data_IF_190822173835
#
_entry.id   IF_190822173835
#
_cell.length_a   1.000
_cell.length_b   1.000
_cell.length_c   1.000
_cell.angle_alpha   90.00
_cell.angle_beta   90.00
_cell.angle_gamma   90.00
#
_symmetry.space_group_name_H-M   'P 1'
#
loop_
_entity.id
_entity.type
_entity.pdbx_description
1 polymer ?
#
# COMPACT_ATOMS: atom_id res chain seq x y z
N UNK A 1 -31.92 -11.24 44.14
CA UNK A 1 -30.99 -12.05 44.05
C UNK A 1 -30.56 -11.95 42.66
N UNK A 2 -30.07 -11.00 42.22
CA UNK A 2 -29.16 -11.13 41.16
C UNK A 2 -27.64 -11.52 40.73
N UNK A 3 -27.31 -12.33 40.18
CA UNK A 3 -26.50 -12.77 39.02
C UNK A 3 -25.36 -13.33 39.18
N UNK A 4 -25.08 -14.75 38.63
CA UNK A 4 -24.05 -15.14 38.32
C UNK A 4 -23.83 -15.68 37.08
N UNK A 5 -23.34 -14.52 36.03
CA UNK A 5 -22.83 -14.49 34.48
C UNK A 5 -21.40 -15.24 34.94
N UNK A 6 -21.40 -16.40 34.69
CA UNK A 6 -19.46 -16.53 34.27
C UNK A 6 -19.47 -16.02 32.58
N UNK A 7 -18.08 -14.90 33.10
CA UNK A 7 -17.84 -14.54 31.61
C UNK A 7 -16.40 -15.97 31.80
N UNK A 8 -16.58 -16.74 30.76
CA UNK A 8 -15.40 -17.67 30.47
C UNK A 8 -14.88 -16.85 29.72
N UNK A 9 -13.56 -16.18 30.06
CA UNK A 9 -12.33 -15.39 29.43
C UNK A 9 -11.31 -16.63 28.98
N UNK A 10 -11.61 -16.71 27.51
CA UNK A 10 -10.46 -17.56 26.86
C UNK A 10 -8.84 -17.37 27.26
N UNK A 11 -8.55 -16.28 27.27
CA UNK A 11 -7.33 -15.33 27.84
C UNK A 11 -7.37 -15.19 29.31
N UNK A 12 -5.96 -14.91 30.03
CA UNK A 12 -6.12 -14.67 31.01
C UNK A 12 -6.13 -12.95 31.25
N UNK A 13 -6.63 -12.35 31.98
CA UNK A 13 -6.62 -11.03 31.77
C UNK A 13 -5.50 -10.06 31.68
N UNK A 14 -5.24 -9.01 31.66
CA UNK A 14 -4.44 -8.39 31.80
C UNK A 14 -3.67 -8.10 33.33
N UNK A 15 -4.34 -8.23 34.41
CA UNK A 15 -4.13 -7.93 35.52
C UNK A 15 -3.22 -9.52 36.05
N UNK A 16 -4.02 -10.53 35.15
CA UNK A 16 -3.53 -12.02 35.64
C UNK A 16 -2.49 -12.24 34.80
N UNK A 17 -2.13 -11.63 33.90
CA UNK A 17 -0.74 -12.05 32.89
C UNK A 17 -0.10 -11.24 33.69
N UNK A 18 0.17 -10.03 34.56
CA UNK A 18 1.27 -9.21 34.89
C UNK A 18 1.78 -9.76 36.24
N UNK A 19 1.04 -10.47 37.15
CA UNK A 19 1.16 -11.10 38.08
C UNK A 19 2.38 -12.48 37.52
N UNK A 20 1.89 -13.02 36.21
CA UNK A 20 2.75 -14.19 36.30
C UNK A 20 4.18 -13.17 35.26
N UNK A 21 4.05 -12.01 34.81
CA UNK A 21 5.45 -11.63 34.31
C UNK A 21 5.98 -11.51 35.55
N UNK A 22 5.63 -11.22 36.67
CA UNK A 22 6.57 -10.90 37.78
C UNK A 22 7.15 -12.39 38.33
N UNK A 23 6.98 -13.20 38.07
CA UNK A 23 7.66 -14.97 38.62
C UNK A 23 8.79 -15.13 38.08
N UNK A 24 9.77 -15.39 38.64
CA UNK A 24 10.92 -16.43 37.98
C UNK A 24 11.23 -17.54 37.21
N UNK A 25 10.09 -18.39 36.93
CA UNK A 25 9.75 -19.87 36.95
C UNK A 25 9.03 -19.60 35.40
N UNK A 26 9.21 -20.59 34.60
CA UNK A 26 8.59 -20.79 33.15
C UNK A 26 7.11 -20.87 32.82
N UNK A 27 6.62 -20.39 32.40
CA UNK A 27 4.83 -20.13 32.39
C UNK A 27 4.53 -20.97 31.19
N UNK A 28 3.66 -21.75 30.79
CA UNK A 28 3.17 -21.77 29.78
C UNK A 28 1.30 -21.83 30.19
N UNK A 29 0.31 -20.79 29.25
CA UNK A 29 -0.95 -20.98 29.55
C UNK A 29 -1.34 -21.25 28.48
N UNK A 30 -1.95 -22.34 28.16
CA UNK A 30 -3.34 -22.88 27.20
C UNK A 30 -4.32 -22.32 27.05
N UNK A 31 -4.42 -21.88 25.25
CA UNK A 31 -5.55 -21.14 24.88
C UNK A 31 -6.67 -22.03 23.95
N UNK A 32 -7.66 -21.97 25.04
CA UNK A 32 -8.99 -23.24 24.39
C UNK A 32 -9.22 -23.24 23.54
N UNK A 33 -8.81 -24.46 22.26
CA UNK A 33 -8.98 -24.26 21.00
C UNK A 33 -8.55 -25.54 20.18
N UNK A 34 -8.69 -25.46 19.08
CA UNK A 34 -8.13 -26.46 17.92
C UNK A 34 -7.52 -24.78 16.94
N UNK A 35 -6.11 -25.40 16.04
CA UNK A 35 -4.83 -25.93 16.73
C UNK A 35 -4.77 -25.58 18.32
N UNK A 36 -4.24 -26.20 18.60
CA UNK A 36 -3.05 -25.99 20.32
C UNK A 36 -2.48 -25.07 20.17
N UNK A 37 -2.77 -24.31 20.81
CA UNK A 37 -2.26 -22.91 21.26
C UNK A 37 -1.85 -22.72 22.27
N UNK A 38 -0.86 -22.21 23.32
CA UNK A 38 -0.75 -21.37 24.57
C UNK A 38 0.25 -20.47 24.19
N UNK A 39 0.06 -19.03 25.24
CA UNK A 39 1.20 -17.98 25.55
C UNK A 39 2.22 -18.87 26.40
N UNK A 40 3.21 -18.75 26.44
CA UNK A 40 4.30 -18.95 27.43
C UNK A 40 5.26 -17.35 27.68
N UNK A 41 5.64 -17.54 28.77
CA UNK A 41 6.48 -17.07 29.61
C UNK A 41 8.04 -17.81 29.83
N UNK A 42 9.12 -17.01 29.27
CA UNK A 42 10.56 -17.75 29.52
C UNK A 42 11.54 -16.40 30.06
N UNK A 43 11.47 -16.64 32.04
CA UNK A 43 11.44 -15.37 32.37
C UNK A 43 13.70 -15.71 32.35
N UNK A 44 14.24 -16.58 32.42
CA UNK A 44 15.64 -16.87 31.86
C UNK A 44 15.76 -15.79 30.68
N UNK A 45 15.24 -16.79 29.38
CA UNK A 45 15.25 -16.25 28.09
C UNK A 45 15.00 -14.58 27.76
N UNK A 46 14.60 -14.33 29.16
CA UNK A 46 13.69 -12.28 28.34
C UNK A 46 13.12 -13.08 27.24
N UNK A 47 12.17 -14.39 27.05
CA UNK A 47 10.83 -14.28 25.63
C UNK A 47 9.81 -14.01 26.90
N UNK A 48 8.60 -13.66 26.15
CA UNK A 48 7.85 -14.11 25.94
C UNK A 48 7.27 -14.35 24.34
N UNK A 49 6.01 -15.09 24.41
CA UNK A 49 5.44 -15.60 23.33
C UNK A 49 4.16 -16.16 22.78
N UNK A 50 3.52 -16.04 21.44
CA UNK A 50 2.58 -17.16 21.55
C UNK A 50 3.13 -18.23 20.90
N UNK A 51 3.06 -19.97 20.66
CA UNK A 51 2.77 -20.99 19.98
C UNK A 51 1.90 -21.79 20.08
N UNK A 52 1.78 -21.90 18.63
CA UNK A 52 0.79 -22.63 17.89
C UNK A 52 1.18 -24.07 17.42
N UNK A 53 0.53 -24.97 17.00
CA UNK A 53 0.79 -26.35 16.53
C UNK A 53 0.50 -25.85 15.34
N UNK A 54 1.61 -26.32 14.79
CA UNK A 54 0.90 -26.50 12.93
C UNK A 54 1.82 -27.82 12.30
N UNK A 55 1.53 -28.15 11.13
CA UNK A 55 1.33 -29.14 10.07
C UNK A 55 3.10 -29.20 9.08
N UNK A 56 3.17 -29.45 8.66
CA UNK A 56 4.49 -29.61 8.11
C UNK A 56 4.69 -28.38 6.55
N UNK A 57 3.93 -28.18 6.39
CA UNK A 57 3.32 -27.21 5.11
C UNK A 57 3.62 -25.74 5.51
N UNK A 58 3.35 -25.75 7.02
CA UNK A 58 3.67 -24.35 7.48
C UNK A 58 5.28 -23.56 7.71
N UNK A 59 6.03 -22.33 6.92
CA UNK A 59 6.82 -21.89 6.68
C UNK A 59 7.10 -20.98 7.32
N UNK A 60 8.09 -20.44 8.61
CA UNK A 60 8.85 -18.97 9.36
C UNK A 60 8.31 -18.37 8.03
N UNK A 61 7.81 -17.09 8.48
CA UNK A 61 8.18 -15.71 7.47
C UNK A 61 9.18 -14.76 8.49
N UNK A 62 9.93 -13.81 7.38
CA UNK A 62 10.81 -12.99 7.88
C UNK A 62 9.28 -11.66 8.46
N UNK A 63 9.33 -11.09 9.48
CA UNK A 63 8.47 -10.17 9.82
C UNK A 63 9.01 -8.93 10.05
N UNK A 64 10.14 -8.91 9.45
CA UNK A 64 10.58 -7.70 9.44
C UNK A 64 11.33 -6.52 10.35
N UNK A 65 10.12 -7.17 11.57
CA UNK A 65 10.12 -6.19 13.02
C UNK A 65 11.38 -6.98 13.73
N UNK A 66 12.21 -5.84 14.52
CA UNK A 66 13.28 -5.90 15.43
C UNK A 66 12.61 -6.62 16.58
N UNK A 67 11.68 -6.60 16.93
CA UNK A 67 11.23 -6.85 18.56
C UNK A 67 10.14 -7.83 18.18
N UNK A 68 9.73 -8.32 17.63
CA UNK A 68 8.64 -9.39 16.79
C UNK A 68 9.16 -10.21 15.83
N UNK A 69 9.47 -11.77 16.38
CA UNK A 69 10.43 -12.46 15.19
C UNK A 69 8.87 -13.67 16.08
N UNK A 70 9.22 -14.50 14.00
CA UNK A 70 8.61 -16.18 13.86
C UNK A 70 9.85 -16.92 14.05
N UNK A 71 9.55 -18.01 14.10
CA UNK A 71 10.49 -19.22 14.14
C UNK A 71 9.49 -20.77 14.16
N UNK A 72 9.90 -21.43 13.57
CA UNK A 72 9.36 -23.34 13.97
C UNK A 72 10.27 -23.95 14.93
N UNK A 73 9.78 -24.04 15.81
CA UNK A 73 10.56 -24.95 17.20
C UNK A 73 9.76 -26.46 16.85
N UNK A 74 10.48 -27.25 17.11
CA UNK A 74 10.60 -29.01 17.34
C UNK A 74 10.13 -29.34 19.03
N UNK A 75 9.21 -29.41 19.56
CA UNK A 75 8.73 -29.60 20.81
C UNK A 75 7.86 -30.92 20.88
N UNK A 76 8.45 -31.65 21.95
CA UNK A 76 7.58 -33.13 21.90
C UNK A 76 7.17 -33.68 20.68
N UNK A 77 7.83 -33.98 19.59
CA UNK A 77 7.65 -34.79 18.51
C UNK A 77 6.38 -34.08 17.16
N UNK A 78 6.36 -32.98 18.05
CA UNK A 78 5.13 -31.95 17.27
C UNK A 78 6.20 -30.32 16.90
N UNK A 79 5.43 -30.23 15.24
CA UNK A 79 6.03 -28.88 15.29
C UNK A 79 4.93 -27.41 15.63
N UNK A 80 5.66 -26.69 16.03
CA UNK A 80 5.06 -25.47 16.14
C UNK A 80 5.74 -24.04 15.79
N UNK A 81 4.89 -23.58 15.68
CA UNK A 81 5.21 -21.87 15.14
C UNK A 81 5.31 -20.50 16.16
N UNK A 82 5.95 -20.39 16.56
CA UNK A 82 6.59 -19.51 17.68
C UNK A 82 6.48 -17.94 17.01
N UNK A 83 5.92 -17.22 18.14
CA UNK A 83 5.89 -15.83 17.82
C UNK A 83 6.76 -15.22 18.92
N UNK A 84 7.80 -14.46 19.18
CA UNK A 84 8.46 -14.40 20.18
C UNK A 84 8.70 -12.48 20.34
N UNK A 85 8.32 -12.20 21.68
CA UNK A 85 9.22 -11.03 22.04
C UNK A 85 10.38 -11.38 22.80
N UNK A 86 11.42 -10.14 22.67
CA UNK A 86 12.36 -10.01 23.50
C UNK A 86 13.11 -9.32 24.39
N UNK A 87 12.08 -7.92 24.23
CA UNK A 87 12.36 -6.61 24.76
C UNK A 87 11.32 -6.39 25.71
N UNK A 88 11.76 -6.66 26.96
CA UNK A 88 10.80 -6.64 28.68
C UNK A 88 9.67 -5.35 28.58
N UNK A 89 10.37 -4.48 28.06
CA UNK A 89 9.45 -3.43 28.17
C UNK A 89 8.34 -3.44 27.74
N UNK A 90 7.80 -4.29 26.24
CA UNK A 90 6.89 -4.26 25.63
C UNK A 90 6.03 -5.65 26.07
N UNK A 91 6.49 -6.46 26.75
CA UNK A 91 5.87 -7.65 27.35
C UNK A 91 4.65 -7.21 27.50
N UNK A 92 3.95 -6.60 28.41
CA UNK A 92 2.70 -6.06 28.11
C UNK A 92 2.10 -6.00 27.38
N UNK A 93 2.92 -4.64 26.32
CA UNK A 93 2.11 -4.09 25.18
C UNK A 93 1.88 -5.56 23.93
N UNK A 94 2.56 -6.68 24.12
CA UNK A 94 2.79 -7.48 23.41
C UNK A 94 1.51 -8.83 23.46
N UNK A 95 1.53 -8.82 24.80
CA UNK A 95 0.19 -9.61 24.74
C UNK A 95 -1.02 -9.79 24.76
N UNK A 96 -1.94 -8.52 24.36
CA UNK A 96 -3.31 -8.24 23.42
C UNK A 96 -2.97 -8.68 21.97
N UNK A 97 -1.49 -8.77 21.53
CA UNK A 97 -1.16 -8.95 19.74
C UNK A 97 -1.19 -10.28 19.91
N UNK A 98 -0.09 -10.57 20.64
CA UNK A 98 -0.42 -12.48 20.79
C UNK A 98 -1.59 -12.97 21.17
N UNK A 99 -2.95 -12.82 21.74
CA UNK A 99 -3.97 -13.17 21.94
C UNK A 99 -4.56 -12.95 20.74
N UNK A 100 -5.04 -11.50 19.67
CA UNK A 100 -5.57 -11.87 19.26
C UNK A 100 -4.67 -12.62 17.63
N UNK A 101 -3.56 -12.83 17.65
CA UNK A 101 -3.52 -13.58 16.63
C UNK A 101 -3.55 -15.08 17.34
N UNK A 102 -3.73 -15.47 18.04
CA UNK A 102 -4.22 -16.94 18.61
C UNK A 102 -5.77 -17.04 18.05
N UNK A 103 -6.66 -15.71 18.66
CA UNK A 103 -7.92 -15.79 17.90
C UNK A 103 -8.28 -15.83 16.34
N UNK A 104 -7.61 -14.94 15.50
CA UNK A 104 -7.55 -15.29 14.46
C UNK A 104 -7.34 -16.93 13.74
N UNK A 105 -6.58 -17.29 14.59
CA UNK A 105 -6.08 -18.54 13.90
C UNK A 105 -7.52 -19.62 14.67
N UNK A 106 -7.45 -19.85 15.72
CA UNK A 106 -8.22 -20.73 16.00
C UNK A 106 -9.83 -20.64 16.03
N UNK A 107 -10.18 -19.14 15.84
CA UNK A 107 -11.67 -18.94 15.93
C UNK A 107 -11.74 -18.42 13.87
N UNK A 108 -10.70 -17.99 13.33
CA UNK A 108 -11.21 -17.11 12.07
C UNK A 108 -10.58 -18.28 11.31
N UNK A 109 -9.87 -19.41 11.46
CA UNK A 109 -9.62 -20.32 10.76
C UNK A 109 -8.19 -20.08 9.91
N UNK A 110 -7.64 -18.87 9.97
CA UNK A 110 -6.38 -18.43 9.43
C UNK A 110 -5.32 -19.34 9.26
N UNK A 111 -3.88 -19.34 9.20
CA UNK A 111 -2.93 -20.10 9.05
C UNK A 111 -2.07 -18.80 10.31
N UNK A 112 -1.04 -19.54 10.92
CA UNK A 112 -0.49 -19.04 11.82
C UNK A 112 0.30 -17.47 11.25
N UNK A 113 1.15 -17.58 10.24
CA UNK A 113 1.48 -16.86 9.46
C UNK A 113 0.69 -15.64 8.92
N UNK A 114 -0.42 -16.03 8.22
CA UNK A 114 -1.72 -15.47 7.90
C UNK A 114 -2.24 -14.13 9.26
N UNK A 115 -2.45 -14.54 10.47
CA UNK A 115 -3.08 -14.84 11.29
C UNK A 115 -1.87 -13.25 12.01
N UNK A 116 -0.40 -13.38 11.90
CA UNK A 116 0.36 -12.48 12.16
C UNK A 116 0.43 -11.22 11.64
N UNK A 117 0.68 -11.22 10.15
CA UNK A 117 0.42 -9.91 9.38
C UNK A 117 -0.90 -9.39 9.74
N UNK A 118 -1.76 -10.03 9.02
CA UNK A 118 -3.09 -9.25 9.06
C UNK A 118 -3.22 -8.47 10.87
N UNK A 119 -2.60 -9.04 12.13
CA UNK A 119 -2.39 -8.76 13.04
C UNK A 119 -1.80 -7.40 13.22
N UNK A 120 -0.66 -7.65 12.74
CA UNK A 120 0.66 -6.83 12.43
C UNK A 120 0.00 -5.43 11.56
N UNK A 121 -0.74 -5.64 10.53
CA UNK A 121 -1.00 -4.78 9.15
C UNK A 121 -2.20 -3.92 9.99
N UNK A 122 -3.13 -4.44 10.61
CA UNK A 122 -3.61 -3.45 11.60
C UNK A 122 -3.97 -3.10 12.61
N UNK A 123 -2.77 -3.42 13.25
CA UNK A 123 -1.62 -2.14 13.91
C UNK A 123 -0.92 -0.96 13.36
N UNK A 124 -0.28 -1.68 12.52
CA UNK A 124 0.60 -0.29 11.62
C UNK A 124 -0.81 0.45 11.38
N UNK A 125 -1.92 0.31 10.76
CA UNK A 125 -3.21 1.14 10.22
C UNK A 125 -3.43 1.84 11.70
N UNK A 126 -3.61 1.25 12.95
CA UNK A 126 -4.23 1.86 14.30
C UNK A 126 -3.12 2.99 14.13
N UNK A 127 -1.91 2.64 14.60
CA UNK A 127 -0.61 3.65 14.37
C UNK A 127 -0.28 4.65 13.63
N UNK A 128 -0.76 3.82 12.18
CA UNK A 128 -0.34 4.74 10.80
C UNK A 128 -1.93 5.85 10.71
N UNK A 129 -2.41 6.39 11.46
CA UNK A 129 -3.55 7.59 10.48
C UNK A 129 -2.64 8.39 10.57
N UNK A 130 -1.69 8.65 9.24
CA UNK A 130 -0.48 9.66 8.74
C UNK A 130 -1.52 10.50 9.03
N UNK A 131 -0.98 11.57 9.67
CA UNK A 131 -1.49 13.27 9.70
C UNK A 131 -1.42 13.76 8.54
N UNK A 132 -0.47 13.61 7.41
CA UNK A 132 -1.08 13.95 6.07
C UNK A 132 -0.78 12.68 5.04
N UNK A 133 -1.14 12.92 3.26
CA UNK A 133 -0.83 12.74 2.85
C UNK A 133 0.89 12.52 2.44
N UNK A 134 1.31 11.48 2.20
CA UNK A 134 3.06 11.11 2.43
C UNK A 134 3.16 12.12 0.65
N UNK A 135 4.53 13.36 1.00
CA UNK A 135 5.12 14.13 -0.22
C UNK A 135 4.64 13.16 -1.64
N UNK A 136 5.32 12.28 -1.70
CA UNK A 136 5.78 11.35 -3.03
C UNK A 136 4.23 10.90 -3.31
N UNK A 137 3.30 10.36 -2.62
CA UNK A 137 1.84 10.11 -3.18
C UNK A 137 1.22 11.55 -3.57
N UNK A 138 1.39 12.50 -3.05
CA UNK A 138 0.21 13.73 -2.81
C UNK A 138 1.03 14.59 -4.60
N UNK A 139 2.06 14.14 -4.68
CA UNK A 139 2.71 14.64 -6.30
C UNK A 139 2.28 13.43 -7.09
N UNK A 140 2.56 12.49 -6.99
CA UNK A 140 1.87 11.40 -7.56
C UNK A 140 0.58 11.99 -7.81
N UNK A 141 -0.93 12.20 -7.27
CA UNK A 141 -2.18 12.30 -7.09
C UNK A 141 -2.55 13.21 -8.01
N UNK A 142 -1.41 14.36 -7.43
CA UNK A 142 -1.32 15.85 -8.49
C UNK A 142 -1.30 15.18 -10.47
N UNK A 143 -0.54 15.06 -10.35
CA UNK A 143 -0.24 14.41 -11.77
C UNK A 143 -1.52 13.70 -12.21
N UNK A 144 -2.39 12.58 -11.51
CA UNK A 144 -3.06 11.79 -11.92
C UNK A 144 -4.14 13.12 -12.32
N UNK A 145 -4.38 13.76 -11.16
CA UNK A 145 -5.48 14.98 -11.19
C UNK A 145 -5.40 15.28 -12.27
N UNK A 146 -4.68 15.99 -12.72
CA UNK A 146 -3.75 17.06 -13.76
C UNK A 146 -4.54 16.34 -15.19
N UNK A 147 -4.13 15.15 -15.30
CA UNK A 147 -4.92 14.16 -16.54
C UNK A 147 -6.15 14.07 -16.31
N UNK A 148 -6.97 13.66 -15.48
CA UNK A 148 -8.15 13.46 -15.02
C UNK A 148 -9.09 14.95 -15.32
N UNK A 149 -8.63 16.07 -15.03
CA UNK A 149 -9.44 17.37 -15.31
C UNK A 149 -9.44 17.24 -16.93
N UNK A 150 -8.62 17.36 -17.67
CA UNK A 150 -8.13 17.15 -18.68
C UNK A 150 -8.93 16.30 -19.57
N UNK A 151 -9.00 14.76 -19.35
CA UNK A 151 -10.06 14.14 -19.98
C UNK A 151 -11.56 14.37 -19.35
N UNK A 152 -11.58 15.20 -18.01
CA UNK A 152 -13.36 15.92 -17.67
C UNK A 152 -13.64 16.52 -18.77
N UNK A 153 -12.68 17.71 -19.33
CA UNK A 153 -12.41 18.18 -20.33
C UNK A 153 -13.20 17.90 -21.78
N UNK A 154 -12.59 16.99 -22.10
CA UNK A 154 -12.58 16.51 -23.33
C UNK A 154 -13.32 15.44 -23.62
N UNK A 155 -13.75 14.50 -22.40
CA UNK A 155 -14.94 13.30 -22.65
C UNK A 155 -16.06 13.23 -22.06
N UNK A 156 -16.13 14.28 -21.00
CA UNK A 156 -16.80 14.61 -19.81
C UNK A 156 -16.80 13.87 -18.64
N UNK A 157 -17.14 14.38 -17.30
CA UNK A 157 -16.81 13.81 -16.53
C UNK A 157 -17.16 12.07 -16.13
N UNK A 158 -18.18 11.95 -16.85
CA UNK A 158 -18.41 9.86 -16.75
C UNK A 158 -17.52 9.38 -17.02
N UNK A 159 -16.93 9.79 -18.16
CA UNK A 159 -16.31 8.87 -18.91
C UNK A 159 -14.85 8.72 -18.00
N UNK A 160 -14.31 10.28 -17.99
CA UNK A 160 -13.19 10.36 -17.59
C UNK A 160 -12.88 9.91 -16.01
N UNK A 161 -13.73 9.80 -15.08
CA UNK A 161 -13.35 9.20 -13.70
C UNK A 161 -14.49 7.68 -13.46
N UNK A 162 -14.63 7.10 -15.09
CA UNK A 162 -14.57 5.89 -15.29
C UNK A 162 -13.40 5.06 -15.99
N UNK A 163 -12.80 5.95 -16.39
CA UNK A 163 -11.50 5.39 -16.99
C UNK A 163 -10.39 5.76 -16.17
N UNK A 164 -10.39 6.40 -15.11
CA UNK A 164 -9.32 6.46 -13.67
C UNK A 164 -9.96 5.19 -12.69
N UNK A 165 -8.50 4.42 -13.32
CA UNK A 165 -8.97 3.27 -12.08
C UNK A 165 -10.57 2.65 -12.15
N UNK A 166 -10.68 2.19 -13.39
CA UNK A 166 -12.30 1.92 -13.31
C UNK A 166 -12.37 0.46 -14.10
N UNK A 167 -11.79 -0.81 -13.66
CA UNK A 167 -12.15 -1.79 -14.12
C UNK A 167 -10.99 -2.93 -13.80
N UNK A 168 -11.48 -3.46 -12.84
CA UNK A 168 -10.45 -5.25 -12.79
C UNK A 168 -9.64 -5.81 -13.43
N UNK A 169 -8.11 -4.98 -13.45
CA UNK A 169 -6.84 -5.82 -13.77
C UNK A 169 -5.61 -4.43 -13.59
N UNK A 170 -5.59 -3.88 -12.14
CA UNK A 170 -4.77 -2.55 -11.60
C UNK A 170 -3.29 -2.77 -12.40
N UNK A 171 -2.93 -2.59 -13.45
CA UNK A 171 -1.77 -2.23 -13.57
C UNK A 171 -1.27 -0.78 -14.48
N UNK A 172 -2.34 -0.15 -15.16
CA UNK A 172 -1.90 1.41 -15.44
C UNK A 172 -3.17 2.43 -14.74
N UNK A 173 -2.51 3.61 -14.42
CA UNK A 173 -3.50 4.50 -13.97
C UNK A 173 -5.20 4.88 -14.82
N UNK A 174 -5.00 4.85 -16.22
CA UNK A 174 -5.84 4.79 -16.92
C UNK A 174 -6.11 4.31 -18.08
N UNK A 175 -7.65 3.66 -18.44
CA UNK A 175 -7.87 2.77 -19.12
C UNK A 175 -9.00 3.29 -20.29
N UNK A 176 -8.84 4.28 -21.13
CA UNK A 176 -9.06 4.67 -22.34
C UNK A 176 -9.56 3.77 -23.50
N UNK A 177 -10.70 4.01 -24.56
CA UNK A 177 -11.28 2.71 -25.40
C UNK A 177 -9.99 2.44 -25.89
N UNK A 178 -9.13 3.26 -26.48
CA UNK A 178 -7.98 2.96 -27.96
C UNK A 178 -6.53 2.10 -26.92
N UNK A 179 -6.40 3.11 -25.70
CA UNK A 179 -5.21 2.82 -25.12
C UNK A 179 -5.20 2.96 -23.60
N UNK A 180 -3.76 2.77 -23.02
CA UNK A 180 -3.74 3.26 -21.86
C UNK A 180 -3.00 4.38 -21.50
N UNK A 181 -2.98 5.12 -20.10
CA UNK A 181 -2.26 5.79 -19.36
C UNK A 181 -1.55 5.46 -17.97
N UNK A 182 -0.28 5.71 -18.15
CA UNK A 182 0.79 6.00 -16.74
C UNK A 182 1.20 7.29 -16.54
N UNK A 183 0.71 7.60 -15.64
CA UNK A 183 1.23 9.24 -15.30
C UNK A 183 2.45 9.30 -14.51
N UNK A 184 3.49 9.60 -14.29
CA UNK A 184 4.71 10.15 -13.90
C UNK A 184 5.10 11.61 -13.37
N UNK A 185 5.02 12.06 -12.03
CA UNK A 185 5.04 13.54 -11.94
C UNK A 185 6.56 13.36 -10.89
N UNK A 186 7.10 14.36 -11.11
CA UNK A 186 8.74 14.23 -10.48
C UNK A 186 8.69 16.07 -10.26
N UNK A 187 9.46 16.21 -9.03
CA UNK A 187 9.42 17.85 -8.93
C UNK A 187 11.21 18.32 -9.20
N UNK A 188 12.07 17.35 -9.75
CA UNK A 188 13.17 17.29 -10.00
C UNK A 188 13.35 18.23 -11.09
N UNK A 189 14.43 18.93 -11.71
CA UNK A 189 14.62 19.83 -12.83
C UNK A 189 14.76 18.93 -14.09
N UNK A 190 15.63 17.60 -13.64
CA UNK A 190 15.37 16.76 -14.96
C UNK A 190 14.13 15.92 -15.24
N UNK A 191 14.02 15.45 -16.40
CA UNK A 191 12.62 14.27 -16.66
C UNK A 191 12.64 13.42 -16.06
N UNK A 192 13.31 12.38 -14.52
CA UNK A 192 13.54 11.52 -14.17
C UNK A 192 12.28 11.18 -13.10
N UNK A 193 11.80 9.54 -13.35
CA UNK A 193 11.01 9.30 -12.76
C UNK A 193 11.29 7.68 -12.07
N UNK A 194 10.58 7.34 -11.04
CA UNK A 194 11.21 6.31 -10.43
C UNK A 194 9.76 5.12 -11.40
N UNK A 195 10.09 3.93 -11.81
CA UNK A 195 9.07 2.93 -12.01
C UNK A 195 9.77 1.90 -11.03
N UNK A 196 8.31 1.71 -9.93
CA UNK A 196 8.48 0.72 -8.91
C UNK A 196 7.96 -0.51 -9.72
N UNK A 197 7.80 -1.38 -10.34
CA UNK A 197 7.88 -2.42 -10.90
C UNK A 197 7.80 -2.93 -12.44
N UNK A 198 8.28 -3.95 -12.36
CA UNK A 198 8.64 -4.17 -13.84
C UNK A 198 7.58 -4.30 -14.77
N UNK A 199 6.45 -4.33 -14.39
CA UNK A 199 4.80 -4.47 -14.96
C UNK A 199 4.29 -2.87 -15.32
N UNK A 200 4.86 -2.26 -14.73
CA UNK A 200 4.10 -1.11 -14.84
C UNK A 200 4.34 -0.27 -16.47
N UNK A 201 5.50 -0.38 -16.62
CA UNK A 201 5.58 -0.24 -18.41
C UNK A 201 5.57 -1.42 -19.29
N UNK A 202 4.56 -2.46 -19.13
CA UNK A 202 4.76 -3.17 -19.60
C UNK A 202 3.06 -3.17 -20.50
N UNK A 203 2.78 -2.91 -21.59
CA UNK A 203 1.73 -2.86 -22.53
C UNK A 203 1.01 -3.56 -22.65
N UNK A 204 -0.38 -3.94 -22.34
CA UNK A 204 -1.49 -4.87 -22.54
C UNK A 204 -1.76 -5.36 -24.12
N UNK A 205 -2.38 -6.88 -24.02
CA UNK A 205 -2.35 -6.72 -25.38
C UNK A 205 -2.72 -6.42 -26.55
N UNK A 206 -3.03 -5.85 -27.17
CA UNK A 206 -3.22 -5.07 -28.49
C UNK A 206 -3.60 -3.61 -28.08
N UNK A 207 -2.98 -2.97 -27.13
CA UNK A 207 -3.76 -1.69 -26.26
C UNK A 207 -2.29 -0.58 -26.10
N UNK A 208 -2.05 -0.02 -27.16
CA UNK A 208 -0.81 1.36 -26.44
C UNK A 208 -1.03 1.20 -25.37
N UNK A 209 0.49 1.39 -24.75
CA UNK A 209 0.54 2.26 -23.45
C UNK A 209 1.65 3.27 -23.33
N UNK A 210 0.64 4.47 -23.05
CA UNK A 210 1.49 6.16 -22.56
C UNK A 210 1.58 6.51 -21.46
N UNK A 211 3.41 6.98 -21.83
CA UNK A 211 3.78 7.51 -20.44
C UNK A 211 3.28 8.94 -20.37
N UNK A 212 2.33 9.68 -19.50
CA UNK A 212 2.65 11.25 -19.18
C UNK A 212 2.81 11.55 -18.27
N UNK A 213 4.54 12.78 -18.80
CA UNK A 213 5.37 12.78 -17.43
C UNK A 213 5.13 14.51 -17.38
N UNK A 214 4.59 14.51 -15.63
CA UNK A 214 4.46 15.72 -15.09
C UNK A 214 5.81 16.39 -14.71
N UNK A 215 6.18 17.91 -14.94
CA UNK A 215 6.96 17.91 -13.78
C UNK A 215 6.93 19.43 -13.36
N UNK A 216 6.46 19.00 -11.79
CA UNK A 216 6.23 19.79 -11.05
C UNK A 216 7.17 21.15 -10.26
N UNK A 217 6.86 22.19 -9.80
CA UNK A 217 7.95 22.78 -8.85
C UNK A 217 6.93 23.69 -7.96
N UNK A 218 7.24 23.44 -6.70
CA UNK A 218 6.38 24.11 -5.68
C UNK A 218 6.00 25.83 -5.83
N UNK A 219 4.86 26.79 -6.06
CA UNK A 219 4.89 27.72 -6.31
C UNK A 219 5.02 29.24 -5.86
N UNK A 220 5.40 30.40 -6.34
CA UNK A 220 5.43 31.42 -5.46
C UNK A 220 3.97 31.38 -4.44
N UNK A 221 4.06 32.23 -3.86
CA UNK A 221 2.81 33.12 -2.68
C UNK A 221 1.82 33.33 -4.02
N UNK A 222 0.48 32.84 -4.25
CA UNK A 222 -0.83 33.01 -5.05
C UNK A 222 -0.73 32.94 -6.37
N UNK A 223 0.21 31.83 -6.47
CA UNK A 223 0.19 30.90 -7.66
C UNK A 223 0.43 29.66 -8.04
N UNK A 224 0.34 28.80 -9.04
CA UNK A 224 -0.17 26.67 -8.70
C UNK A 224 -1.59 26.56 -8.04
N UNK A 225 -1.46 25.45 -7.98
CA UNK A 225 -2.33 24.65 -7.46
C UNK A 225 -2.19 24.12 -6.60
N UNK A 226 -2.97 23.95 -4.90
CA UNK A 226 -2.86 22.84 -4.32
C UNK A 226 -3.39 21.45 -4.61
N UNK A 227 -2.96 20.39 -3.86
CA UNK A 227 -4.25 19.14 -3.93
C UNK A 227 -5.72 18.89 -3.63
N UNK A 228 -5.63 20.19 -3.08
CA UNK A 228 -7.34 20.10 -2.76
C UNK A 228 -7.61 21.24 -3.44
N UNK A 229 -7.11 22.22 -4.23
CA UNK A 229 -7.83 22.98 -5.12
C UNK A 229 -7.87 22.51 -6.65
N UNK A 230 -6.91 21.30 -7.02
CA UNK A 230 -7.60 20.05 -8.86
C UNK A 230 -8.52 19.62 -7.85
N UNK A 231 -8.75 19.12 -6.84
CA UNK A 231 -10.14 18.42 -6.42
C UNK A 231 -11.41 18.72 -6.57
N UNK A 232 -11.59 20.34 -6.23
CA UNK A 232 -12.28 20.92 -5.91
C UNK A 232 -12.99 21.70 -7.77
N UNK A 233 -11.70 21.66 -8.05
CA UNK A 233 -11.66 22.40 -9.33
C UNK A 233 -12.74 20.90 -10.73
N UNK A 234 -11.86 19.90 -10.61
CA UNK A 234 -12.63 18.69 -11.24
C UNK A 234 -14.03 18.61 -10.11
N UNK A 235 -13.83 18.54 -9.16
CA UNK A 235 -15.27 18.11 -8.46
C UNK A 235 -16.70 18.97 -9.30
N UNK A 236 -16.36 20.15 -9.28
CA UNK A 236 -17.36 21.37 -9.81
C UNK A 236 -17.76 21.51 -11.20
N UNK A 237 -16.99 20.24 -11.94
CA UNK A 237 -17.56 19.77 -13.03
C UNK A 237 -18.08 18.79 -13.42
N UNK A 238 -18.37 17.90 -12.48
CA UNK A 238 -19.11 16.46 -11.96
C UNK A 238 -20.19 16.87 -11.06
N UNK A 239 -21.58 16.22 -11.89
CA UNK A 239 -22.96 16.30 -11.82
C UNK A 239 -23.03 15.57 -10.22
N UNK A 240 -24.14 16.04 -9.33
CA UNK A 240 -24.49 15.32 -7.90
C UNK A 240 -24.88 13.76 -9.33
N UNK A 241 -24.55 12.85 -8.08
CA UNK A 241 -25.19 11.59 -8.18
C UNK A 241 -23.74 10.66 -8.58
N UNK A 242 -24.05 10.00 -9.15
CA UNK A 242 -22.85 8.30 -9.36
C UNK A 242 -21.74 8.60 -9.81
N UNK A 243 -21.74 9.87 -10.30
CA UNK A 243 -20.02 10.21 -10.98
C UNK A 243 -19.60 10.88 -9.59
N UNK A 244 -20.22 11.53 -8.91
CA UNK A 244 -19.57 12.04 -7.95
C UNK A 244 -19.13 11.03 -6.63
N UNK A 245 -19.94 10.21 -6.63
CA UNK A 245 -19.24 8.90 -5.44
C UNK A 245 -18.67 8.45 -6.41
N UNK A 246 -18.51 7.84 -7.31
CA UNK A 246 -16.90 6.84 -7.64
C UNK A 246 -15.88 7.89 -8.03
N UNK A 247 -15.89 9.29 -7.92
CA UNK A 247 -14.78 9.75 -7.56
C UNK A 247 -14.14 9.89 -6.87
N UNK A 248 -15.05 10.30 -6.02
CA UNK A 248 -14.75 10.33 -4.31
C UNK A 248 -14.44 9.22 -3.81
N UNK A 249 -14.59 8.01 -4.13
CA UNK A 249 -14.24 6.41 -4.13
C UNK A 249 -12.69 6.63 -4.59
N UNK A 250 -12.73 6.79 -5.61
CA UNK A 250 -11.38 6.77 -6.81
C UNK A 250 -10.41 7.44 -5.44
N UNK A 251 -10.73 8.84 -4.89
CA UNK A 251 -9.95 10.16 -4.45
C UNK A 251 -9.38 8.46 -3.53
N UNK A 252 -10.40 8.31 -2.38
CA UNK A 252 -10.01 7.78 -1.16
C UNK A 252 -9.64 6.05 -1.51
N UNK A 253 -9.41 5.57 -2.59
CA UNK A 253 -8.55 4.33 -3.19
C UNK A 253 -7.00 4.98 -3.03
N UNK A 254 -7.16 6.32 -3.65
CA UNK A 254 -5.25 7.09 -3.62
C UNK A 254 -5.25 7.50 -2.74
N UNK A 255 -5.63 7.03 -1.32
CA UNK A 255 -5.28 7.62 -0.41
C UNK A 255 -5.75 9.43 0.06
N UNK A 256 -6.25 9.91 -0.83
CA UNK A 256 -6.73 11.38 -0.46
C UNK A 256 -7.88 10.85 0.63
N UNK A 257 -7.86 12.02 1.77
CA UNK A 257 -9.16 12.29 2.77
C UNK A 257 -9.33 13.65 2.95
N UNK A 258 -11.09 13.95 3.14
CA UNK A 258 -11.08 14.81 3.45
C UNK A 258 -10.79 16.21 4.58
N UNK A 259 -9.97 15.03 5.49
CA UNK A 259 -9.42 15.85 6.99
C UNK A 259 -7.90 16.25 6.44
N UNK A 260 -7.38 16.39 5.33
CA UNK A 260 -6.26 16.78 4.50
C UNK A 260 -6.30 18.05 4.46
N UNK A 261 -7.33 18.28 3.87
CA UNK A 261 -7.38 19.81 2.77
C UNK A 261 -6.63 21.05 3.53
N UNK A 262 -6.67 20.39 5.04
CA UNK A 262 -6.54 22.00 5.64
C UNK A 262 -4.74 21.60 5.82
N UNK A 263 -3.85 20.96 5.55
CA UNK A 263 -2.56 20.42 5.89
C UNK A 263 -1.92 20.46 4.01
N UNK A 264 -2.74 20.16 3.63
CA UNK A 264 -1.80 20.26 2.27
C UNK A 264 -2.08 21.08 1.64
N UNK A 265 -1.33 22.61 2.03
CA UNK A 265 -1.14 23.64 1.22
C UNK A 265 -0.32 24.09 0.39
N UNK A 266 0.51 23.36 0.34
CA UNK A 266 1.80 23.70 -0.81
C UNK A 266 0.91 23.74 -1.95
N UNK A 267 1.16 25.22 -2.94
CA UNK A 267 0.41 24.93 -4.24
C UNK A 267 2.16 25.23 -5.10
N UNK A 268 1.28 23.61 -6.43
CA UNK A 268 2.52 23.47 -7.37
C UNK A 268 2.05 23.91 -8.29
N UNK A 269 2.91 24.42 -9.59
CA UNK A 269 2.90 24.58 -10.85
C UNK A 269 4.00 23.70 -11.66
N UNK A 270 3.98 24.24 -13.04
CA UNK A 270 4.37 23.30 -14.05
C UNK A 270 5.61 24.13 -14.04
N UNK A 271 7.02 23.11 -13.77
CA UNK A 271 8.64 23.45 -13.96
C UNK A 271 8.60 23.74 -15.32
N UNK A 272 8.10 22.63 -16.09
CA UNK A 272 7.98 22.30 -17.81
C UNK A 272 6.70 21.97 -18.07
N UNK A 273 6.59 21.93 -19.46
CA UNK A 273 5.11 21.53 -20.31
C UNK A 273 5.37 19.95 -20.10
N UNK A 274 4.17 19.43 -19.71
CA UNK A 274 3.89 17.69 -19.78
C UNK A 274 4.41 17.29 -20.91
N UNK A 275 4.30 16.15 -21.30
CA UNK A 275 4.74 15.38 -22.27
C UNK A 275 4.12 14.03 -22.11
N UNK A 276 3.34 13.54 -23.51
CA UNK A 276 3.12 11.99 -23.57
C UNK A 276 4.21 11.57 -24.03
N UNK A 277 4.73 10.12 -23.69
CA UNK A 277 5.33 9.12 -24.67
C UNK A 277 5.44 7.91 -24.79
N UNK A 278 5.25 7.22 -26.31
CA UNK A 278 4.65 6.46 -26.12
C UNK A 278 5.83 4.87 -25.84
N UNK A 279 5.13 4.28 -25.12
CA UNK A 279 5.96 3.10 -24.54
C UNK A 279 6.23 1.93 -25.24
N UNK A 280 7.02 2.16 -26.44
CA UNK A 280 7.17 0.89 -27.25
C UNK A 280 8.62 0.47 -27.04
N UNK A 281 9.22 -0.52 -28.20
CA UNK A 281 10.62 -1.27 -27.45
C UNK A 281 11.62 -0.24 -27.63
N UNK A 282 11.86 1.18 -28.16
CA UNK A 282 12.64 1.88 -27.91
C UNK A 282 12.62 3.01 -26.78
N UNK A 283 11.59 2.58 -25.78
CA UNK A 283 11.29 3.77 -24.78
C UNK A 283 12.39 2.84 -23.58
N UNK A 284 12.76 3.80 -22.18
CA UNK A 284 13.32 3.13 -21.84
C UNK A 284 12.86 2.46 -20.67
N UNK A 285 12.62 0.93 -20.71
CA UNK A 285 12.00 0.33 -20.16
C UNK A 285 12.88 -0.93 -19.44
N UNK A 286 11.75 -1.77 -18.47
CA UNK A 286 13.14 -2.85 -17.72
C UNK A 286 11.76 -3.84 -17.58
N UNK A 287 11.38 -4.97 -18.58
CA UNK A 287 10.44 -5.76 -18.32
C UNK A 287 11.21 -6.96 -17.50
N UNK A 288 9.81 -7.98 -17.27
CA UNK A 288 10.58 -9.36 -16.51
C UNK A 288 11.11 -10.06 -18.33
N UNK A 289 10.25 -10.19 -19.26
CA UNK A 289 10.68 -10.64 -20.40
C UNK A 289 12.43 -10.49 -20.67
N UNK A 290 12.61 -9.03 -20.95
CA UNK A 290 13.47 -7.85 -21.16
C UNK A 290 14.82 -9.02 -20.35
N UNK A 291 14.33 -8.91 -19.41
CA UNK A 291 15.51 -9.47 -18.18
C UNK A 291 15.77 -11.09 -18.39
N UNK A 292 14.84 -12.20 -18.53
CA UNK A 292 14.77 -13.49 -19.11
C UNK A 292 15.38 -13.74 -20.11
N UNK A 293 14.97 -12.96 -21.24
CA UNK A 293 15.95 -13.00 -22.16
C UNK A 293 17.40 -12.52 -22.27
N UNK A 294 17.58 -12.03 -20.77
CA UNK A 294 19.31 -11.75 -20.61
C UNK A 294 19.84 -12.98 -20.04
N UNK A 295 18.69 -14.16 -19.55
CA UNK A 295 19.11 -14.89 -18.47
C UNK A 295 19.51 -14.36 -17.07
N UNK A 296 18.78 -14.06 -16.76
CA UNK A 296 18.51 -13.40 -15.57
C UNK A 296 17.11 -13.96 -14.76
N UNK A 297 17.98 -14.19 -13.67
CA UNK A 297 16.69 -15.73 -13.16
C UNK A 297 16.06 -14.74 -12.07
N UNK A 298 14.58 -14.84 -12.63
CA UNK A 298 13.53 -13.67 -11.77
C UNK A 298 13.06 -14.52 -10.71
N UNK A 299 12.89 -15.85 -10.75
CA UNK A 299 12.61 -16.36 -9.61
C UNK A 299 13.29 -16.30 -8.10
N UNK A 300 14.75 -15.58 -8.54
CA UNK A 300 15.64 -15.39 -7.12
C UNK A 300 15.01 -13.74 -6.92
N UNK A 301 14.39 -12.89 -7.91
CA UNK A 301 14.65 -11.69 -7.75
C UNK A 301 12.96 -11.30 -6.78
N UNK A 302 13.22 -10.58 -5.80
CA UNK A 302 11.97 -10.09 -5.19
C UNK A 302 11.15 -8.68 -5.44
N UNK A 303 11.67 -8.10 -5.75
CA UNK A 303 11.81 -6.45 -6.77
C UNK A 303 12.73 -5.80 -7.13
N UNK A 304 12.31 -4.90 -7.70
CA UNK A 304 13.19 -3.99 -9.09
C UNK A 304 12.62 -2.64 -9.17
N UNK A 305 13.31 -2.11 -8.52
CA UNK A 305 12.48 -0.58 -8.98
C UNK A 305 14.19 0.54 -9.90
N UNK A 306 13.48 1.34 -10.87
CA UNK A 306 14.59 1.78 -11.01
C UNK A 306 13.92 3.06 -12.05
N UNK A 307 14.87 4.17 -12.28
CA UNK A 307 15.13 5.39 -12.58
C UNK A 307 15.44 5.52 -14.32
N UNK A 308 13.99 5.91 -14.85
CA UNK A 308 14.56 6.61 -16.47
C UNK A 308 14.88 8.10 -16.54
N UNK A 309 15.46 8.54 -17.12
CA UNK A 309 15.22 9.75 -17.52
C UNK A 309 14.87 10.30 -19.08
N UNK A 310 13.98 10.78 -19.06
CA UNK A 310 13.16 11.16 -20.39
C UNK A 310 13.78 12.43 -21.08
N UNK A 311 14.90 13.48 -20.64
CA UNK A 311 15.49 14.31 -21.16
C UNK A 311 15.90 13.86 -22.63
N UNK A 312 15.54 14.46 -23.45
CA UNK A 312 16.58 14.59 -25.02
C UNK A 312 15.41 13.22 -25.88
N UNK A 313 14.89 12.26 -25.24
CA UNK A 313 13.90 11.30 -25.58
C UNK A 313 13.02 11.91 -26.18
N UNK A 314 13.10 11.12 -27.73
CA UNK A 314 12.47 11.86 -29.20
C UNK A 314 11.36 11.46 -28.91
N UNK A 315 10.09 12.85 -29.17
CA UNK A 315 8.70 12.54 -28.92
C UNK A 315 8.34 11.52 -29.66
N UNK A 316 7.66 11.22 -30.22
CA UNK A 316 6.05 10.29 -30.90
C UNK A 316 5.88 11.68 -31.63
N UNK A 317 5.59 11.09 -33.29
CA UNK A 317 5.50 12.03 -34.77
C UNK A 317 4.07 12.32 -34.33
N UNK A 318 3.34 11.63 -33.65
CA UNK A 318 1.81 11.52 -33.37
C UNK A 318 1.24 11.18 -31.55
N UNK A 319 0.97 12.39 -30.88
CA UNK A 319 0.57 12.11 -29.51
C UNK A 319 -1.07 11.87 -29.74
N UNK A 320 -1.35 11.57 -29.86
CA UNK A 320 -3.37 11.20 -29.23
C UNK A 320 -3.53 12.93 -28.62
N UNK A 321 -4.45 13.43 -29.68
CA UNK A 321 -5.15 15.17 -28.86
C UNK A 321 -5.40 15.09 -27.97
N UNK A 322 -6.33 13.82 -27.54
CA UNK A 322 -6.59 13.56 -25.88
C UNK A 322 -5.35 13.86 -24.73
N UNK A 323 -3.79 13.15 -25.37
CA UNK A 323 -3.01 13.27 -24.56
C UNK A 323 -2.76 14.21 -24.32
N UNK A 324 -2.26 15.58 -25.67
CA UNK A 324 -1.79 16.42 -25.74
C UNK A 324 -2.79 17.96 -24.44
N UNK A 325 -4.11 17.57 -24.61
CA UNK A 325 -5.35 18.36 -24.15
C UNK A 325 -5.29 18.10 -22.64
N UNK A 326 -4.72 17.10 -22.24
CA UNK A 326 -4.76 16.44 -20.61
C UNK A 326 -3.51 16.78 -20.25
N UNK A 327 -2.44 17.08 -21.45
CA UNK A 327 -0.94 17.97 -20.87
C UNK A 327 -1.19 18.89 -20.65
N UNK A 328 -2.50 19.58 -21.17
CA UNK A 328 -2.44 21.07 -21.25
C UNK A 328 -3.44 21.77 -19.85
N UNK A 329 -3.89 20.59 -18.94
CA UNK A 329 -4.80 20.96 -17.94
C UNK A 329 -4.26 21.88 -16.88
N UNK A 330 -4.68 22.34 -16.23
CA UNK A 330 -3.90 23.62 -15.33
C UNK A 330 -5.09 23.99 -13.77
N UNK A 331 -5.92 23.20 -13.99
CA UNK A 331 -6.90 23.32 -12.61
C UNK A 331 -8.66 24.30 -13.25
#
# INVERSE_FOLDING_TARGET
MTSSTTIDKRHVSAEGFDQLLSGEVPVKLPIVGKPDASIFIEPRAREIGLRIEVSSNDDAIDTGLRNIFNRIAIRDGKRWFEVVVRVPELFRDAYPVLCSVADRVQLGGMSPSQALHATLDRMSALLTSPDSLPREREIGLLGELLVLGGLVDCLGATKAVDAWCGSQNEEHDFGLPDFDLEVKTTTSESRTHWIESLNQLVPKVGRPLWLVSHQLTAAGAGAGRSLPDLIEAISTKINPGHTQDRFAEALSRAGWRSDYRERLTTTWTRRATSRGYLVADTFPRLTADDLDDRGVVMDRITEVHYRINLDGLAHPRQTPEIIQLSCAFEG
#
